data_IF_303144591551
#
_entry.id   IF_303144591551
#
_cell.length_a   1.000
_cell.length_b   1.000
_cell.length_c   1.000
_cell.angle_alpha   90.00
_cell.angle_beta   90.00
_cell.angle_gamma   90.00
#
_symmetry.space_group_name_H-M   'P 1'
#
loop_
_entity.id
_entity.type
_entity.pdbx_description
1 polymer ?
#
# COMPACT_ATOMS: atom_id res chain seq x y z
N UNK A 1 23.02 0.01 -15.78
CA UNK A 1 21.75 -0.10 -14.81
C UNK A 1 21.87 -1.33 -13.32
N UNK A 2 22.36 -2.75 -14.52
CA UNK A 2 21.94 -3.54 -13.35
C UNK A 2 23.12 -3.67 -12.19
N UNK A 3 24.67 -3.17 -12.30
CA UNK A 3 25.47 -2.90 -11.22
C UNK A 3 24.64 -2.25 -10.05
N UNK A 4 23.95 -0.94 -10.68
CA UNK A 4 23.32 -0.01 -9.54
C UNK A 4 22.03 -1.24 -8.58
N UNK A 5 21.02 -1.76 -9.09
CA UNK A 5 20.29 -2.44 -9.10
C UNK A 5 20.80 -3.75 -8.36
N UNK A 6 21.55 -4.57 -8.64
CA UNK A 6 22.20 -5.74 -7.79
C UNK A 6 22.90 -4.41 -6.22
N UNK A 7 23.52 -3.40 -6.01
CA UNK A 7 24.04 -3.17 -4.94
C UNK A 7 22.40 -3.14 -4.22
N UNK A 8 21.66 -2.06 -4.76
CA UNK A 8 20.43 -1.98 -4.04
C UNK A 8 19.71 -3.17 -3.51
N UNK A 9 19.63 -4.72 -4.38
CA UNK A 9 18.82 -5.30 -3.99
C UNK A 9 19.68 -6.10 -2.48
N UNK A 10 21.31 -5.87 -3.12
CA UNK A 10 22.03 -6.58 -1.51
C UNK A 10 21.71 -5.99 -0.53
N UNK A 11 21.67 -4.41 -0.55
CA UNK A 11 21.42 -3.72 0.67
C UNK A 11 20.08 -4.11 1.45
N UNK A 12 18.85 -4.31 0.01
CA UNK A 12 17.59 -4.90 0.85
C UNK A 12 17.58 -5.83 1.27
N UNK A 13 18.22 -6.91 1.13
CA UNK A 13 18.55 -8.18 1.74
C UNK A 13 18.46 -8.27 3.09
N UNK A 14 20.06 -7.60 3.20
CA UNK A 14 20.48 -7.25 4.71
C UNK A 14 19.73 -6.48 5.78
N UNK A 15 19.13 -5.33 5.00
CA UNK A 15 18.16 -5.06 5.91
C UNK A 15 16.90 -5.41 6.30
N UNK A 16 16.28 -6.69 5.39
CA UNK A 16 15.00 -6.98 5.17
C UNK A 16 14.73 -7.54 6.89
N UNK A 17 16.24 -8.26 7.13
CA UNK A 17 15.80 -8.87 8.62
C UNK A 17 15.17 -8.06 9.27
N UNK A 18 15.40 -6.73 9.87
CA UNK A 18 15.31 -5.55 11.19
C UNK A 18 14.24 -5.05 10.57
N UNK A 19 13.67 -5.01 9.31
CA UNK A 19 13.43 -3.69 8.97
C UNK A 19 11.46 -4.60 8.32
N UNK A 20 11.91 -5.68 8.04
CA UNK A 20 9.88 -6.56 8.21
C UNK A 20 9.35 -7.53 9.10
N UNK A 21 10.13 -7.79 10.50
CA UNK A 21 9.98 -8.86 11.25
C UNK A 21 9.35 -7.53 12.73
N UNK A 22 8.55 -7.92 13.35
CA UNK A 22 8.11 -7.33 14.48
C UNK A 22 9.26 -7.69 15.45
N UNK A 23 9.42 -6.67 16.24
CA UNK A 23 10.30 -6.35 17.49
C UNK A 23 9.25 -6.24 18.76
N UNK A 24 9.09 -7.57 19.38
CA UNK A 24 8.77 -7.34 20.65
C UNK A 24 9.67 -7.33 21.92
N UNK A 25 9.56 -6.26 22.24
CA UNK A 25 10.64 -6.08 23.41
C UNK A 25 10.10 -5.50 24.54
N UNK A 26 10.03 -6.70 25.61
CA UNK A 26 9.48 -6.93 27.09
C UNK A 26 10.48 -6.28 27.94
N UNK A 27 10.03 -5.20 28.55
CA UNK A 27 10.47 -4.26 29.59
C UNK A 27 9.21 -3.94 30.51
N UNK A 28 8.64 -5.12 31.27
CA UNK A 28 8.16 -5.36 32.61
C UNK A 28 9.23 -4.90 33.78
N UNK A 29 10.35 -5.21 33.96
CA UNK A 29 11.06 -4.73 35.04
C UNK A 29 11.48 -3.77 34.77
N UNK A 30 11.79 -3.05 33.72
CA UNK A 30 12.06 -2.12 33.91
C UNK A 30 11.29 -0.66 34.25
N UNK A 31 9.86 -1.29 34.02
CA UNK A 31 8.78 -0.10 34.06
C UNK A 31 8.01 -0.41 35.44
N UNK A 32 9.14 -1.72 35.86
CA UNK A 32 8.29 -1.90 37.17
C UNK A 32 9.69 -1.23 38.49
N UNK A 33 10.94 -0.96 37.69
CA UNK A 33 11.76 -0.51 38.34
C UNK A 33 11.61 1.26 38.70
N UNK A 34 10.53 1.97 37.07
CA UNK A 34 11.02 2.92 37.80
C UNK A 34 9.18 3.14 38.46
N UNK A 35 8.70 2.69 38.74
CA UNK A 35 7.62 1.98 39.99
C UNK A 35 8.15 2.69 41.49
N UNK A 36 9.06 1.34 41.63
CA UNK A 36 9.31 0.74 43.12
C UNK A 36 10.62 1.77 43.18
N UNK A 37 11.02 2.72 42.47
CA UNK A 37 12.23 4.17 42.69
C UNK A 37 12.10 4.57 43.61
N UNK A 38 12.82 5.27 44.39
CA UNK A 38 12.63 6.38 45.88
C UNK A 38 12.15 7.71 44.99
N UNK A 39 11.71 8.63 45.62
CA UNK A 39 11.58 10.18 45.33
C UNK A 39 13.43 11.16 45.13
N UNK A 40 14.32 10.62 46.03
CA UNK A 40 15.38 10.75 45.67
C UNK A 40 16.36 9.83 44.39
N UNK A 41 16.40 9.26 44.21
CA UNK A 41 16.76 8.50 42.94
C UNK A 41 15.83 8.87 41.49
N UNK A 42 14.51 9.33 41.71
CA UNK A 42 13.71 9.52 40.07
C UNK A 42 14.29 11.14 40.24
N UNK A 43 14.75 12.16 41.10
CA UNK A 43 15.50 13.07 40.53
C UNK A 43 16.72 12.84 39.85
N UNK A 44 17.84 11.97 40.67
CA UNK A 44 18.84 12.12 40.27
C UNK A 44 19.09 11.36 38.77
N UNK A 45 18.01 9.71 38.84
CA UNK A 45 18.06 8.62 37.53
C UNK A 45 16.91 9.01 36.87
N UNK A 46 16.47 10.07 36.48
CA UNK A 46 14.91 9.98 35.97
C UNK A 46 15.18 9.54 34.54
N UNK A 47 14.13 8.49 34.74
CA UNK A 47 13.87 7.63 33.51
C UNK A 47 12.64 8.45 32.91
N UNK A 48 13.29 8.43 31.32
CA UNK A 48 12.62 9.20 30.48
C UNK A 48 11.07 8.62 29.93
N UNK A 49 10.13 8.86 29.86
CA UNK A 49 9.13 8.18 29.27
C UNK A 49 8.61 9.29 28.20
N UNK A 50 8.78 8.97 26.67
CA UNK A 50 8.82 9.82 25.58
C UNK A 50 7.49 9.64 25.66
N UNK A 51 6.42 10.53 25.52
CA UNK A 51 5.27 10.69 25.08
C UNK A 51 5.57 11.51 23.61
N UNK A 52 5.52 10.46 22.74
CA UNK A 52 5.76 11.09 21.30
C UNK A 52 4.58 10.71 20.47
N UNK A 53 3.64 11.84 19.86
CA UNK A 53 2.97 11.41 18.49
C UNK A 53 3.99 10.69 18.31
N UNK A 54 3.60 9.80 17.07
CA UNK A 54 4.01 8.54 16.55
C UNK A 54 3.73 9.06 15.22
N UNK A 55 2.92 9.76 15.31
CA UNK A 55 2.69 10.12 13.75
C UNK A 55 3.40 11.71 13.33
N UNK A 56 3.45 12.52 14.47
CA UNK A 56 3.94 13.58 14.34
C UNK A 56 5.52 13.42 13.98
N UNK A 57 6.40 12.46 14.19
CA UNK A 57 7.78 11.71 14.74
C UNK A 57 7.88 11.40 13.17
N UNK A 58 6.82 10.71 12.92
CA UNK A 58 7.52 9.99 11.45
C UNK A 58 7.52 10.75 10.18
N UNK A 59 6.38 12.20 10.50
CA UNK A 59 6.08 12.82 9.51
C UNK A 59 7.00 14.08 9.25
N UNK A 60 8.32 14.26 10.75
CA UNK A 60 9.42 15.14 10.84
C UNK A 60 10.64 14.36 9.70
N UNK A 61 10.43 12.89 10.46
CA UNK A 61 11.67 11.82 9.19
C UNK A 61 11.38 11.98 8.30
N UNK A 62 10.28 12.14 7.72
CA UNK A 62 9.96 12.05 5.80
C UNK A 62 10.57 13.05 5.73
N UNK A 63 9.88 14.48 5.93
CA UNK A 63 10.23 15.72 5.46
C UNK A 63 11.73 15.91 5.37
N UNK A 64 12.32 15.43 6.94
CA UNK A 64 13.89 15.54 7.07
C UNK A 64 14.96 14.72 6.08
N UNK A 65 14.51 13.73 5.67
CA UNK A 65 14.75 12.36 4.81
C UNK A 65 14.98 13.15 3.39
N UNK A 66 13.60 13.68 3.18
CA UNK A 66 13.43 14.37 1.93
C UNK A 66 14.51 15.52 1.48
N UNK A 67 14.71 16.72 2.65
CA UNK A 67 15.37 17.50 2.49
C UNK A 67 16.45 17.41 2.41
N UNK A 68 17.24 16.73 3.48
CA UNK A 68 18.62 16.18 3.74
C UNK A 68 19.37 15.35 3.03
N UNK A 69 18.71 14.11 2.94
CA UNK A 69 19.18 12.89 2.15
C UNK A 69 18.75 12.96 0.85
N UNK A 70 18.02 13.52 0.14
CA UNK A 70 17.31 13.45 -1.18
C UNK A 70 17.79 14.94 -1.51
N UNK A 71 17.86 15.42 -0.88
CA UNK A 71 18.51 16.87 -1.40
C UNK A 71 17.24 17.93 -2.14
N UNK A 72 15.97 17.58 -1.66
CA UNK A 72 15.08 17.63 -2.50
C UNK A 72 14.12 19.08 -1.18
N UNK A 73 13.47 20.39 -1.94
CA UNK A 73 12.72 21.43 -1.65
C UNK A 73 11.18 20.73 -1.14
N UNK A 74 10.81 20.99 0.09
CA UNK A 74 9.66 20.60 0.39
C UNK A 74 8.67 21.34 -0.16
N UNK A 75 8.88 22.27 -0.71
CA UNK A 75 8.16 23.33 -1.45
C UNK A 75 7.12 22.25 -2.84
N UNK A 76 8.45 21.68 -3.14
CA UNK A 76 8.12 20.50 -4.59
C UNK A 76 6.88 19.37 -3.98
N UNK A 77 6.45 19.31 -2.59
CA UNK A 77 5.69 17.86 -2.24
C UNK A 77 4.44 18.15 -3.20
N UNK A 78 3.22 19.14 -3.29
CA UNK A 78 1.88 19.39 -4.06
C UNK A 78 2.30 18.83 -5.38
N UNK A 79 3.39 18.48 -6.54
CA UNK A 79 3.51 18.01 -7.19
C UNK A 79 4.27 16.91 -7.19
N UNK A 80 4.73 16.69 -6.48
CA UNK A 80 5.14 14.76 -6.31
C UNK A 80 3.58 14.34 -6.04
N UNK A 81 2.73 14.93 -5.30
CA UNK A 81 1.83 14.10 -4.98
C UNK A 81 0.52 14.05 -5.90
N UNK A 82 0.43 15.31 -6.81
CA UNK A 82 0.14 15.25 -7.97
C UNK A 82 0.43 13.79 -9.33
N UNK A 83 2.27 13.80 -8.91
CA UNK A 83 2.13 12.88 -9.92
C UNK A 83 2.17 11.14 -9.93
N UNK A 84 1.97 11.27 -7.96
CA UNK A 84 1.75 9.69 -7.81
C UNK A 84 0.08 9.39 -7.69
N UNK A 85 -0.56 10.78 -7.57
CA UNK A 85 -1.51 10.38 -7.95
C UNK A 85 -2.36 9.66 -9.23
N UNK A 86 -1.83 10.85 -10.51
CA UNK A 86 -1.87 10.43 -11.69
C UNK A 86 -0.92 9.07 -12.39
N UNK A 87 0.06 8.63 -11.23
CA UNK A 87 0.87 7.50 -11.97
C UNK A 87 0.01 6.23 -11.06
N UNK A 88 -0.82 6.57 -10.02
CA UNK A 88 -1.77 5.63 -9.83
C UNK A 88 -3.21 5.35 -10.65
N UNK A 89 -3.75 6.35 -11.49
CA UNK A 89 -4.90 6.34 -12.47
C UNK A 89 -4.13 5.45 -13.49
N UNK A 90 -2.81 5.76 -14.13
CA UNK A 90 -2.35 5.26 -15.05
C UNK A 90 -1.75 3.59 -14.78
N UNK A 91 -1.81 3.28 -13.51
CA UNK A 91 -1.06 2.12 -12.93
C UNK A 91 -2.78 1.11 -13.14
N UNK A 92 -3.71 1.66 -12.53
CA UNK A 92 -4.87 1.36 -12.70
C UNK A 92 -5.73 0.83 -13.92
N UNK A 93 -5.80 2.15 -14.54
CA UNK A 93 -6.11 2.27 -16.07
C UNK A 93 -5.37 0.86 -16.65
N UNK A 94 -4.14 0.64 -16.45
CA UNK A 94 -3.31 -0.11 -17.14
C UNK A 94 -3.51 -1.70 -17.13
N UNK A 95 -3.65 -2.12 -15.51
CA UNK A 95 -3.84 -3.19 -15.16
C UNK A 95 -5.30 -3.96 -16.07
N UNK A 96 -6.51 -2.51 -15.77
CA UNK A 96 -7.59 -3.32 -16.31
C UNK A 96 -7.65 -3.43 -17.84
N UNK A 97 -7.23 -2.32 -18.41
CA UNK A 97 -7.18 -2.81 -20.17
C UNK A 97 -6.01 -3.99 -20.21
N UNK A 98 -4.87 -4.11 -19.78
CA UNK A 98 -4.39 -5.63 -19.79
C UNK A 98 -4.92 -6.74 -19.36
N UNK A 99 -6.16 -6.70 -19.19
CA UNK A 99 -6.60 -8.00 -18.33
C UNK A 99 -7.72 -8.35 -19.56
N UNK A 100 -8.70 -6.62 -19.60
CA UNK A 100 -9.24 -6.80 -20.75
C UNK A 100 -8.96 -7.27 -22.07
N UNK A 101 -7.92 -6.63 -22.50
CA UNK A 101 -7.14 -7.21 -23.83
C UNK A 101 -6.52 -8.93 -23.86
N UNK A 102 -6.69 -9.41 -22.59
CA UNK A 102 -6.47 -10.81 -22.49
C UNK A 102 -7.73 -11.51 -22.60
N UNK A 103 -8.82 -10.91 -22.22
CA UNK A 103 -10.05 -11.58 -21.71
C UNK A 103 -10.46 -11.51 -23.36
N UNK A 104 -10.35 -10.28 -24.25
CA UNK A 104 -10.87 -10.42 -25.52
C UNK A 104 -10.21 -11.11 -26.37
N UNK A 105 -8.87 -11.27 -26.15
CA UNK A 105 -7.91 -12.41 -27.10
C UNK A 105 -8.88 -14.04 -26.85
N UNK A 106 -9.09 -14.20 -25.63
CA UNK A 106 -9.18 -15.47 -24.96
C UNK A 106 -10.80 -15.66 -25.92
N UNK A 107 -11.65 -14.48 -25.71
CA UNK A 107 -12.97 -15.02 -26.33
C UNK A 107 -13.01 -15.05 -27.90
N UNK A 108 -12.04 -14.12 -28.99
CA UNK A 108 -11.75 -14.50 -30.36
C UNK A 108 -11.55 -15.82 -30.66
N UNK A 109 -10.13 -16.60 -29.96
CA UNK A 109 -9.59 -17.21 -30.16
C UNK A 109 -10.19 -18.61 -29.90
N UNK A 110 -11.06 -18.51 -28.68
CA UNK A 110 -11.58 -19.86 -28.24
C UNK A 110 -12.86 -20.16 -28.59
N UNK A 111 -13.29 -20.95 -29.33
CA UNK A 111 -14.62 -21.27 -29.70
C UNK A 111 -15.34 -21.82 -28.77
N UNK A 112 -15.03 -22.46 -27.88
CA UNK A 112 -15.44 -22.90 -26.41
C UNK A 112 -16.30 -21.67 -25.34
N UNK A 113 -15.38 -20.69 -25.27
CA UNK A 113 -15.81 -19.77 -24.95
C UNK A 113 -16.88 -18.69 -25.39
N UNK A 114 -17.51 -18.52 -26.52
CA UNK A 114 -18.19 -18.24 -27.24
C UNK A 114 -19.54 -19.50 -27.26
N UNK A 115 -19.49 -20.28 -27.36
CA UNK A 115 -20.54 -21.32 -27.12
C UNK A 115 -21.07 -20.98 -25.48
N UNK A 116 -19.94 -21.04 -24.41
CA UNK A 116 -20.64 -20.74 -22.91
C UNK A 116 -21.12 -19.52 -22.83
N UNK A 117 -20.84 -18.55 -23.22
CA UNK A 117 -21.26 -16.98 -23.16
C UNK A 117 -22.35 -17.29 -23.68
N UNK A 118 -22.79 -17.57 -24.93
CA UNK A 118 -24.24 -17.81 -25.48
C UNK A 118 -25.72 -18.33 -24.56
N UNK A 119 -24.91 -19.54 -24.39
CA UNK A 119 -25.94 -20.02 -23.46
C UNK A 119 -25.64 -19.39 -22.28
N UNK A 120 -25.10 -18.79 -21.77
CA UNK A 120 -24.78 -18.36 -20.32
C UNK A 120 -25.81 -17.03 -20.78
N UNK A 121 -25.74 -16.31 -21.70
CA UNK A 121 -26.47 -15.14 -21.83
C UNK A 121 -28.09 -15.75 -22.28
N UNK A 122 -29.01 -17.05 -22.87
CA UNK A 122 -30.20 -17.50 -23.08
C UNK A 122 -30.55 -18.01 -21.78
N UNK A 123 -29.67 -17.93 -20.64
CA UNK A 123 -30.29 -18.59 -19.29
C UNK A 123 -30.42 -17.21 -18.88
N UNK A 124 -30.21 -16.02 -19.01
CA UNK A 124 -30.05 -14.46 -18.48
C UNK A 124 -31.20 -13.93 -19.11
N UNK A 125 -31.34 -14.48 -20.65
CA UNK A 125 -32.79 -14.24 -21.36
C UNK A 125 -34.34 -14.61 -20.71
N UNK A 126 -34.25 -15.93 -20.41
CA UNK A 126 -34.85 -16.33 -19.91
C UNK A 126 -35.46 -16.24 -18.51
N UNK A 127 -34.94 -15.63 -17.54
CA UNK A 127 -35.09 -15.33 -16.49
C UNK A 127 -36.04 -14.03 -16.19
N UNK A 128 -37.34 -14.30 -15.64
CA UNK A 128 -38.14 -12.90 -15.60
C UNK A 128 -37.95 -11.63 -15.12
N UNK A 129 -36.86 -11.65 -14.33
CA UNK A 129 -36.74 -10.34 -13.82
C UNK A 129 -35.93 -9.63 -14.98
N UNK A 130 -35.19 -9.99 -15.99
CA UNK A 130 -34.06 -9.24 -16.98
C UNK A 130 -35.25 -8.63 -17.58
N UNK A 131 -35.83 -9.75 -18.64
CA UNK A 131 -37.21 -9.63 -19.44
C UNK A 131 -37.85 -8.14 -19.27
N UNK A 132 -38.24 -8.08 -17.61
CA UNK A 132 -39.11 -6.92 -17.64
C UNK A 132 -38.30 -5.60 -17.58
N UNK A 133 -36.74 -5.26 -17.34
CA UNK A 133 -36.45 -4.85 -16.84
C UNK A 133 -36.03 -4.32 -18.56
N UNK A 134 -35.80 -4.85 -19.26
CA UNK A 134 -35.02 -4.47 -20.53
C UNK A 134 -36.21 -3.87 -21.48
N UNK A 135 -37.26 -4.22 -21.16
CA UNK A 135 -39.00 -3.83 -22.06
C UNK A 135 -38.53 -2.57 -21.33
N UNK A 136 -38.40 -2.05 -20.53
CA UNK A 136 -38.96 -0.63 -19.62
C UNK A 136 -37.87 0.32 -19.97
N UNK A 137 -36.42 -0.14 -20.64
CA UNK A 137 -35.26 0.38 -21.03
C UNK A 137 -35.38 0.60 -22.77
N UNK A 138 -36.35 -0.15 -23.64
CA UNK A 138 -36.87 0.18 -24.98
C UNK A 138 -37.67 1.00 -24.95
N UNK A 139 -38.53 2.01 -24.11
CA UNK A 139 -39.35 2.80 -24.52
C UNK A 139 -39.45 4.46 -24.23
#
# INVERSE_FOLDING_TARGET
MVRIQKRISDGLEVLQYFTTREWKFYNDKYLKLDKDQSDYDRNNFRIVRYDIDINTYFKHIILGARQYCMKENLSTLPKARRHQKIMYVVHVTTVYLFYFGILYFIYNNVGIVKLCLDYVTDIIKSLPLIGGLLQKIHL
#
